data_IF_527164522756
#
_entry.id   IF_527164522756
#
_cell.length_a   1.000
_cell.length_b   1.000
_cell.length_c   1.000
_cell.angle_alpha   90.00
_cell.angle_beta   90.00
_cell.angle_gamma   90.00
#
_symmetry.space_group_name_H-M   'P 1'
#
loop_
_entity.id
_entity.type
_entity.pdbx_description
1 polymer ?
#
# COMPACT_ATOMS: atom_id res chain seq x y z
N UNK A 1 -9.20 -10.51 32.41
CA UNK A 1 -9.36 -10.53 31.06
C UNK A 1 -11.04 -10.75 31.18
N UNK A 2 -12.05 -10.00 30.48
CA UNK A 2 -13.45 -10.49 30.60
C UNK A 2 -13.09 -11.66 29.45
N UNK A 3 -13.93 -12.38 30.06
CA UNK A 3 -13.72 -13.99 29.19
C UNK A 3 -15.12 -13.18 28.17
N UNK A 4 -15.82 -12.55 28.14
CA UNK A 4 -17.15 -12.41 26.96
C UNK A 4 -16.77 -11.52 26.44
N UNK A 5 -15.57 -10.45 26.24
CA UNK A 5 -15.25 -9.95 25.22
C UNK A 5 -14.15 -10.63 24.06
N UNK A 6 -13.01 -11.15 24.83
CA UNK A 6 -11.59 -11.80 24.10
C UNK A 6 -12.24 -13.60 23.85
N UNK A 7 -11.65 -13.64 22.88
CA UNK A 7 -11.84 -15.53 22.79
C UNK A 7 -10.78 -16.09 22.94
N UNK A 8 -10.89 -17.07 23.33
CA UNK A 8 -9.24 -17.64 24.07
C UNK A 8 -8.06 -17.90 23.29
N UNK A 9 -8.34 -17.65 21.86
CA UNK A 9 -7.06 -17.75 20.51
C UNK A 9 -6.56 -16.43 21.27
N UNK A 10 -6.73 -15.60 21.81
CA UNK A 10 -6.22 -14.42 22.11
C UNK A 10 -4.82 -14.35 23.22
N UNK A 11 -4.13 -13.35 22.92
CA UNK A 11 -2.65 -13.59 23.25
C UNK A 11 -3.01 -12.98 24.36
N UNK A 12 -2.32 -13.48 25.55
CA UNK A 12 -2.66 -13.19 26.88
C UNK A 12 -1.43 -13.74 27.74
N UNK A 13 -0.23 -13.08 27.82
CA UNK A 13 1.52 -12.72 28.71
C UNK A 13 1.30 -13.97 29.55
N UNK A 14 0.03 -14.25 30.09
CA UNK A 14 0.04 -15.55 31.53
C UNK A 14 -0.24 -16.57 31.20
N UNK A 15 -1.16 -16.97 29.67
CA UNK A 15 -1.47 -18.34 29.00
C UNK A 15 -0.12 -18.99 28.77
N UNK A 16 0.22 -20.13 28.53
CA UNK A 16 0.87 -20.92 27.94
C UNK A 16 0.14 -21.54 26.67
N UNK A 17 0.87 -21.26 25.26
CA UNK A 17 0.27 -21.71 24.43
C UNK A 17 0.81 -22.82 23.73
N UNK A 18 -0.13 -23.94 23.80
CA UNK A 18 0.24 -24.90 22.82
C UNK A 18 0.16 -24.61 21.10
N UNK A 19 1.52 -24.34 20.77
CA UNK A 19 2.07 -24.23 19.28
C UNK A 19 1.68 -25.69 18.59
N UNK A 20 1.03 -24.85 17.70
CA UNK A 20 0.73 -26.06 16.02
C UNK A 20 1.75 -26.77 16.01
N UNK A 21 1.87 -28.63 15.89
CA UNK A 21 3.03 -28.94 15.54
C UNK A 21 3.37 -28.61 14.06
N UNK A 22 4.42 -28.74 14.02
CA UNK A 22 5.08 -28.74 12.50
C UNK A 22 4.53 -29.34 11.95
N UNK A 23 3.44 -29.20 10.42
CA UNK A 23 3.08 -29.52 9.36
C UNK A 23 4.58 -30.89 8.81
N UNK A 24 3.84 -32.35 8.71
CA UNK A 24 5.10 -33.02 8.88
C UNK A 24 4.70 -33.22 6.85
N UNK A 25 4.92 -32.26 6.00
CA UNK A 25 4.75 -32.14 4.77
C UNK A 25 5.85 -33.08 4.40
N UNK A 26 5.37 -34.18 3.70
CA UNK A 26 6.87 -34.75 2.75
C UNK A 26 6.91 -34.61 1.48
N UNK A 27 6.69 -33.37 1.31
CA UNK A 27 6.69 -32.30 -0.10
C UNK A 27 8.53 -32.18 -0.34
N UNK A 28 9.16 -32.94 -0.96
CA UNK A 28 10.24 -32.78 -1.90
C UNK A 28 10.61 -31.39 -1.87
N UNK A 29 10.13 -30.85 -2.50
CA UNK A 29 10.28 -29.03 -2.88
C UNK A 29 10.24 -28.36 -1.98
N UNK A 30 9.42 -28.54 -0.91
CA UNK A 30 9.73 -28.11 0.28
C UNK A 30 10.97 -28.15 0.89
N UNK A 31 11.13 -29.18 0.98
CA UNK A 31 12.62 -29.47 1.82
C UNK A 31 13.68 -28.89 0.95
N UNK A 32 13.96 -28.69 -0.79
CA UNK A 32 14.60 -28.27 -1.40
C UNK A 32 14.94 -27.08 -1.14
N UNK A 33 13.46 -25.86 -0.66
CA UNK A 33 13.26 -24.52 -0.11
C UNK A 33 13.59 -24.35 0.78
N UNK A 34 13.70 -25.51 1.93
CA UNK A 34 13.92 -25.56 3.73
C UNK A 34 15.55 -25.61 3.54
N UNK A 35 16.06 -26.16 2.42
CA UNK A 35 17.48 -26.51 2.52
C UNK A 35 18.38 -24.97 2.40
N UNK A 36 17.94 -24.01 1.94
CA UNK A 36 19.25 -23.25 1.78
C UNK A 36 18.38 -22.15 3.49
N UNK A 37 17.59 -22.36 3.97
CA UNK A 37 16.54 -21.43 4.77
C UNK A 37 17.42 -21.80 6.43
N UNK A 38 18.29 -21.05 7.29
CA UNK A 38 18.90 -21.16 8.13
C UNK A 38 17.87 -21.17 9.26
N UNK A 39 17.26 -22.04 10.52
CA UNK A 39 16.26 -21.74 11.20
C UNK A 39 16.77 -20.88 11.83
N UNK A 40 16.33 -19.48 12.34
CA UNK A 40 16.83 -18.38 12.81
C UNK A 40 16.39 -18.54 14.36
N UNK A 41 17.94 -18.13 15.26
CA UNK A 41 17.92 -18.76 16.76
C UNK A 41 17.13 -18.06 17.68
N UNK A 42 15.55 -18.33 17.50
CA UNK A 42 14.96 -18.18 17.98
C UNK A 42 14.60 -18.27 19.96
N UNK A 43 14.78 -17.42 20.33
CA UNK A 43 14.95 -16.87 22.25
C UNK A 43 15.45 -16.10 22.80
N UNK A 44 15.25 -15.10 22.25
CA UNK A 44 15.63 -13.48 22.67
C UNK A 44 14.20 -12.91 22.55
N UNK A 45 13.89 -12.34 23.71
CA UNK A 45 13.40 -11.25 24.28
C UNK A 45 13.75 -9.89 23.42
N UNK A 46 13.20 -9.07 22.64
CA UNK A 46 13.79 -7.72 22.56
C UNK A 46 12.68 -7.19 23.25
N UNK A 47 13.70 -5.93 23.85
CA UNK A 47 12.87 -5.16 24.86
C UNK A 47 12.40 -3.66 24.08
N UNK A 48 12.81 -3.79 22.50
CA UNK A 48 12.51 -2.88 21.99
C UNK A 48 12.24 -3.38 20.36
N UNK A 49 10.92 -3.06 20.27
CA UNK A 49 9.92 -3.18 19.09
C UNK A 49 10.19 -1.54 18.68
N UNK A 50 10.36 -2.15 17.14
CA UNK A 50 10.12 -0.71 16.52
C UNK A 50 9.23 0.02 16.21
N UNK A 51 8.43 1.26 17.22
CA UNK A 51 7.20 1.77 17.22
C UNK A 51 7.74 2.72 16.19
N UNK A 52 7.79 2.41 14.93
CA UNK A 52 6.97 3.06 13.89
C UNK A 52 5.25 2.39 13.75
N UNK A 53 4.74 3.17 15.07
CA UNK A 53 3.51 3.74 15.13
C UNK A 53 3.27 4.76 14.49
N UNK A 54 2.19 4.86 13.73
CA UNK A 54 1.83 6.48 12.84
C UNK A 54 1.71 7.32 13.51
N UNK A 55 2.76 8.02 14.16
CA UNK A 55 3.12 9.18 14.75
C UNK A 55 2.36 10.91 13.76
N UNK A 56 2.83 10.60 12.92
CA UNK A 56 1.44 11.57 12.34
C UNK A 56 0.08 11.38 12.53
N UNK A 57 -0.76 10.29 12.47
CA UNK A 57 -1.89 10.48 13.14
C UNK A 57 -2.38 10.56 14.45
N UNK A 58 -2.26 11.80 15.02
CA UNK A 58 -2.93 12.25 16.09
C UNK A 58 -4.39 11.13 16.49
N UNK A 59 -4.52 10.87 17.42
CA UNK A 59 -6.21 10.03 17.71
C UNK A 59 -7.13 11.03 17.55
N UNK A 60 -7.39 12.40 17.87
CA UNK A 60 -7.70 13.33 17.85
C UNK A 60 -8.44 13.58 16.50
N UNK A 61 -7.33 13.39 15.08
CA UNK A 61 -7.51 13.04 14.06
C UNK A 61 -9.19 12.08 13.43
N UNK A 62 -8.67 11.33 14.11
CA UNK A 62 -9.77 9.75 13.78
C UNK A 62 -10.96 10.50 14.62
N UNK A 63 -11.18 10.83 15.44
CA UNK A 63 -12.11 11.26 15.86
C UNK A 63 -12.74 12.41 15.00
N UNK A 64 -12.28 12.97 14.58
CA UNK A 64 -13.05 13.88 13.69
C UNK A 64 -13.42 13.58 12.02
N UNK A 65 -12.87 12.44 12.00
CA UNK A 65 -12.60 11.33 10.59
C UNK A 65 -14.23 11.38 10.97
N UNK A 66 -14.32 9.84 12.46
CA UNK A 66 -15.91 9.65 12.85
C UNK A 66 -16.85 10.56 12.68
N UNK A 67 -17.06 11.72 13.08
CA UNK A 67 -17.68 12.92 12.96
C UNK A 67 -17.99 13.25 11.34
N UNK A 68 -17.01 13.24 10.55
CA UNK A 68 -17.22 13.75 9.28
C UNK A 68 -17.92 12.84 8.62
N UNK A 69 -17.54 11.58 8.67
CA UNK A 69 -17.25 9.89 8.23
C UNK A 69 -17.78 8.64 9.01
N UNK A 70 -19.47 9.17 9.44
CA UNK A 70 -19.65 7.53 10.15
C UNK A 70 -19.70 6.42 9.99
N UNK A 71 -19.86 6.29 8.24
CA UNK A 71 -20.11 5.04 7.69
C UNK A 71 -18.76 4.60 7.29
N UNK A 72 -17.56 5.18 7.58
CA UNK A 72 -16.58 4.71 7.03
C UNK A 72 -16.07 3.65 7.98
N UNK A 73 -15.53 2.31 7.82
CA UNK A 73 -14.78 1.51 8.29
C UNK A 73 -13.81 1.98 8.17
N UNK A 74 -12.95 2.22 9.34
CA UNK A 74 -11.45 2.38 10.58
C UNK A 74 -10.99 1.50 9.62
N UNK A 75 -9.88 1.90 9.44
CA UNK A 75 -9.09 1.24 8.76
C UNK A 75 -8.21 0.88 10.04
N UNK A 76 -8.15 1.49 11.30
CA UNK A 76 -7.48 0.87 12.66
C UNK A 76 -8.80 1.28 13.98
N UNK A 77 -8.75 0.31 14.72
CA UNK A 77 -9.56 0.32 16.07
C UNK A 77 -9.38 -0.24 16.49
N UNK A 78 -9.60 0.08 18.77
CA UNK A 78 -9.14 -1.18 19.40
C UNK A 78 -9.54 -2.57 19.01
N UNK A 79 -10.44 -2.88 18.15
CA UNK A 79 -10.46 -4.09 17.98
C UNK A 79 -9.84 -5.00 16.86
N UNK A 80 -9.42 -4.02 16.19
CA UNK A 80 -8.81 -4.96 14.66
C UNK A 80 -8.39 -3.75 14.28
N UNK A 81 -6.69 -3.92 13.47
CA UNK A 81 -6.08 -3.59 11.96
C UNK A 81 -6.23 -3.88 11.03
N UNK A 82 -6.91 -2.69 10.32
CA UNK A 82 -6.87 -3.61 8.80
C UNK A 82 -5.74 -2.68 7.86
N UNK A 83 -4.67 -3.62 7.22
CA UNK A 83 -3.95 -2.90 6.19
C UNK A 83 -4.62 -3.05 4.55
N UNK A 84 -5.02 -2.00 4.03
CA UNK A 84 -5.20 -1.98 2.94
C UNK A 84 -4.30 -1.46 2.05
N UNK A 85 -4.18 -1.93 0.41
CA UNK A 85 -3.56 -1.58 -0.51
C UNK A 85 -4.57 -1.15 -1.43
N UNK A 86 -4.14 0.12 -1.99
CA UNK A 86 -4.71 0.89 -3.47
C UNK A 86 -4.72 -0.15 -4.77
N UNK A 87 -5.76 -0.96 -5.45
CA UNK A 87 -5.79 -1.01 -6.40
C UNK A 87 -4.53 -0.88 -7.36
N UNK A 88 -4.13 -1.72 -8.38
CA UNK A 88 -2.96 -1.37 -9.07
C UNK A 88 -3.73 -0.26 -10.74
N UNK A 89 -4.77 -0.19 -10.99
CA UNK A 89 -5.71 0.12 -11.24
C UNK A 89 -6.13 1.78 -10.96
N UNK A 90 -5.63 1.75 -9.53
CA UNK A 90 -5.54 3.02 -9.30
C UNK A 90 -4.49 3.64 -9.20
N UNK A 91 -3.44 3.13 -9.09
CA UNK A 91 -2.07 3.72 -9.01
C UNK A 91 -1.46 3.89 -9.96
N UNK A 92 -1.96 3.41 -11.58
CA UNK A 92 -1.85 3.42 -12.51
C UNK A 92 -2.38 4.90 -13.50
N UNK A 93 -3.73 4.57 -12.81
CA UNK A 93 -4.60 5.61 -13.22
C UNK A 93 -3.78 7.21 -12.56
N UNK A 94 -3.10 7.38 -11.31
CA UNK A 94 -3.00 8.65 -10.47
C UNK A 94 -1.36 8.51 -11.12
N UNK A 95 -0.98 7.94 -11.33
CA UNK A 95 0.68 7.72 -12.51
C UNK A 95 0.37 8.57 -13.91
N UNK A 96 -1.11 8.34 -14.37
CA UNK A 96 -1.35 9.01 -16.31
C UNK A 96 -1.98 10.15 -15.52
N UNK A 97 -2.54 10.74 -14.23
CA UNK A 97 -3.29 11.81 -14.17
C UNK A 97 -1.91 12.61 -13.76
N UNK A 98 -0.71 12.31 -12.86
CA UNK A 98 0.24 13.03 -12.60
C UNK A 98 1.26 13.44 -13.67
N UNK A 99 1.37 12.95 -14.70
CA UNK A 99 1.77 13.07 -16.39
C UNK A 99 1.34 14.02 -16.69
N UNK A 100 -0.29 14.13 -16.93
CA UNK A 100 -1.22 14.98 -17.29
C UNK A 100 -0.88 16.35 -16.60
N UNK A 101 -0.59 16.38 -15.46
CA UNK A 101 -0.45 17.87 -14.31
C UNK A 101 0.99 18.07 -14.67
N UNK A 102 2.18 17.47 -15.10
CA UNK A 102 3.19 17.34 -15.58
C UNK A 102 3.11 18.15 -17.40
N UNK A 103 2.12 17.76 -17.94
CA UNK A 103 2.01 17.99 -19.40
C UNK A 103 1.80 19.49 -19.52
N UNK A 104 0.56 19.88 -18.34
CA UNK A 104 0.05 21.13 -18.43
C UNK A 104 0.97 21.99 -17.85
N UNK A 105 1.83 22.04 -16.63
CA UNK A 105 2.77 22.42 -15.98
C UNK A 105 4.07 22.68 -16.71
N UNK A 106 4.32 21.97 -17.02
CA UNK A 106 6.01 22.58 -18.36
C UNK A 106 5.45 21.92 -19.72
N UNK A 107 5.08 21.22 -19.99
CA UNK A 107 4.89 20.83 -21.92
C UNK A 107 4.01 21.95 -22.00
N UNK A 108 3.35 22.26 -21.52
CA UNK A 108 2.29 23.51 -22.75
C UNK A 108 2.98 24.90 -22.46
N UNK A 109 3.39 25.20 -20.78
CA UNK A 109 4.20 26.48 -21.61
C UNK A 109 5.26 26.89 -22.63
N UNK A 110 6.20 25.70 -22.52
CA UNK A 110 7.03 25.07 -23.59
C UNK A 110 6.63 25.23 -25.27
N UNK A 111 5.17 24.58 -25.05
CA UNK A 111 4.94 24.54 -26.58
C UNK A 111 3.89 25.67 -27.00
N UNK A 112 3.51 26.51 -25.83
CA UNK A 112 2.92 28.09 -26.29
C UNK A 112 4.46 28.45 -27.05
N UNK A 113 5.26 28.76 -26.12
CA UNK A 113 6.67 29.30 -26.99
C UNK A 113 6.98 29.17 -28.39
N UNK A 114 7.01 27.84 -28.86
CA UNK A 114 7.23 26.72 -29.49
C UNK A 114 5.89 27.38 -30.96
N UNK A 115 4.67 27.43 -30.60
CA UNK A 115 3.89 28.02 -31.09
C UNK A 115 4.00 29.71 -31.81
N UNK A 116 4.64 30.40 -30.65
CA UNK A 116 4.79 31.63 -30.81
C UNK A 116 5.88 31.56 -32.09
N UNK A 117 6.43 31.15 -31.53
CA UNK A 117 7.84 31.53 -32.86
C UNK A 117 7.44 30.62 -33.85
N UNK A 118 7.42 29.62 -33.91
CA UNK A 118 6.57 28.95 -36.09
C UNK A 118 5.32 30.14 -35.76
N UNK A 119 4.74 30.56 -35.05
CA UNK A 119 3.96 31.60 -35.90
C UNK A 119 4.57 33.14 -36.64
N UNK A 120 6.16 33.27 -35.76
CA UNK A 120 6.97 34.24 -36.33
C UNK A 120 7.52 33.95 -37.65
N UNK A 121 7.64 32.57 -37.70
CA UNK A 121 8.62 32.41 -39.23
C UNK A 121 7.66 31.95 -40.06
N UNK A 122 6.62 31.88 -40.06
CA UNK A 122 5.34 31.50 -41.10
C UNK A 122 5.13 32.17 -42.12
N UNK A 123 5.36 32.06 -43.19
CA UNK A 123 5.16 32.65 -44.52
C UNK A 123 3.91 33.37 -44.83
N UNK A 124 2.56 33.15 -43.58
CA UNK A 124 1.31 33.43 -43.53
C UNK A 124 1.20 34.30 -42.60
N UNK A 125 -0.26 34.80 -42.13
CA UNK A 125 -0.66 35.37 -40.93
C UNK A 125 -0.11 34.76 -39.53
N UNK A 126 0.59 35.35 -38.58
CA UNK A 126 1.02 35.27 -37.56
C UNK A 126 -0.12 34.46 -36.62
N UNK A 127 -1.32 34.96 -36.41
CA UNK A 127 -2.32 34.12 -36.15
C UNK A 127 -2.76 33.04 -36.88
N UNK A 128 -2.30 32.59 -38.04
CA UNK A 128 -2.84 31.34 -38.74
C UNK A 128 -1.65 30.50 -38.10
N UNK A 129 -0.78 30.95 -38.74
CA UNK A 129 0.66 29.74 -37.91
C UNK A 129 0.32 29.51 -36.67
N UNK A 130 0.12 30.33 -35.83
CA UNK A 130 -0.03 29.90 -33.94
C UNK A 130 -1.51 29.31 -34.31
N UNK A 131 -2.29 28.90 -34.78
CA UNK A 131 -3.55 28.77 -34.22
C UNK A 131 -3.86 26.98 -35.38
N UNK A 132 -3.07 27.40 -36.16
CA UNK A 132 -3.10 25.62 -36.63
C UNK A 132 -2.21 24.58 -36.05
N UNK A 133 -0.84 25.29 -35.50
CA UNK A 133 -0.34 24.41 -34.26
C UNK A 133 -1.14 24.26 -33.25
N UNK A 134 -1.37 26.02 -32.34
CA UNK A 134 -2.16 25.37 -31.37
C UNK A 134 -3.37 24.74 -31.00
N UNK A 135 -3.91 24.94 -31.38
CA UNK A 135 -5.90 24.99 -31.21
C UNK A 135 -5.85 23.19 -31.29
N UNK A 136 -5.14 22.48 -32.28
CA UNK A 136 -5.11 20.82 -32.07
C UNK A 136 -4.51 20.47 -31.19
N UNK A 137 -3.66 21.16 -30.41
CA UNK A 137 -2.35 20.71 -29.28
C UNK A 137 -3.37 20.43 -28.40
N UNK A 138 -3.87 21.89 -28.23
CA UNK A 138 -4.63 22.42 -27.16
C UNK A 138 -6.11 20.95 -26.80
N UNK A 139 -6.56 21.10 -28.08
CA UNK A 139 -8.13 20.00 -27.62
C UNK A 139 -7.80 18.51 -27.55
N UNK A 140 -6.35 18.24 -28.80
CA UNK A 140 -6.62 16.70 -28.57
C UNK A 140 -5.11 16.02 -27.45
N UNK A 141 -4.22 17.23 -26.56
CA UNK A 141 -3.49 16.70 -25.66
C UNK A 141 -3.72 17.27 -24.56
N UNK A 142 -3.72 18.86 -24.74
CA UNK A 142 -3.82 19.39 -23.07
C UNK A 142 -5.12 18.99 -22.70
N UNK A 143 -6.64 19.31 -23.31
CA UNK A 143 -7.94 19.37 -22.88
C UNK A 143 -8.22 17.87 -21.68
N UNK A 144 -7.54 16.87 -22.88
CA UNK A 144 -7.79 15.39 -21.89
C UNK A 144 -7.14 15.66 -20.75
N UNK A 145 -5.84 16.15 -20.86
CA UNK A 145 -4.74 15.46 -19.68
C UNK A 145 -5.28 16.60 -18.66
N UNK A 146 -5.99 17.50 -19.12
CA UNK A 146 -6.36 18.82 -17.90
C UNK A 146 -7.73 17.87 -17.28
N UNK A 147 -8.29 17.31 -18.16
CA UNK A 147 -9.69 16.74 -17.41
C UNK A 147 -9.05 15.60 -16.29
N UNK A 148 -8.00 14.67 -16.82
CA UNK A 148 -7.36 13.49 -16.42
C UNK A 148 -6.99 13.85 -14.69
N UNK A 149 -6.46 15.09 -15.24
CA UNK A 149 -5.91 15.65 -13.70
C UNK A 149 -7.24 16.57 -12.80
N UNK A 150 -7.66 17.27 -13.28
CA UNK A 150 -8.96 17.09 -12.39
C UNK A 150 -9.85 16.53 -11.70
N UNK A 151 -10.37 15.52 -12.24
CA UNK A 151 -10.71 14.19 -11.68
C UNK A 151 -9.80 13.98 -10.67
N UNK A 152 -8.92 13.18 -10.58
CA UNK A 152 -7.81 13.28 -9.50
C UNK A 152 -8.07 14.05 -8.44
N UNK A 153 -8.17 15.80 -8.62
CA UNK A 153 -7.97 16.62 -7.74
C UNK A 153 -9.39 16.32 -7.12
N UNK A 154 -10.07 16.65 -7.67
CA UNK A 154 -11.71 15.98 -7.09
C UNK A 154 -11.31 14.60 -6.40
N UNK A 155 -11.56 13.62 -6.72
CA UNK A 155 -11.13 12.94 -5.78
C UNK A 155 -10.38 12.49 -4.53
N UNK A 156 -9.30 13.14 -4.73
CA UNK A 156 -8.50 13.87 -3.15
C UNK A 156 -9.50 14.68 -2.43
N UNK A 157 -10.03 15.53 -2.89
CA UNK A 157 -10.91 16.59 -2.25
C UNK A 157 -12.34 15.60 -1.41
N UNK A 158 -12.26 14.23 -2.13
CA UNK A 158 -13.38 13.78 -1.87
C UNK A 158 -15.23 13.93 -2.31
N UNK A 159 -14.25 14.52 -3.26
CA UNK A 159 -16.34 15.54 -4.29
C UNK A 159 -16.47 14.13 -4.80
N UNK A 160 -15.36 13.24 -5.46
CA UNK A 160 -16.12 12.13 -6.04
C UNK A 160 -15.24 11.42 -6.04
N UNK A 161 -15.57 9.65 -5.82
CA UNK A 161 -15.04 8.72 -5.50
C UNK A 161 -15.51 7.40 -5.92
N UNK A 162 -15.24 7.79 -7.65
CA UNK A 162 -15.23 6.62 -8.52
C UNK A 162 -15.42 4.69 -7.84
N UNK A 163 -16.16 4.20 -7.48
CA UNK A 163 -16.03 3.11 -6.53
C UNK A 163 -15.09 1.53 -7.47
N UNK A 164 -15.28 1.84 -8.90
CA UNK A 164 -15.14 0.90 -9.87
C UNK A 164 -12.97 0.78 -9.67
N UNK A 165 -12.61 2.17 -9.87
CA UNK A 165 -11.58 2.90 -9.82
C UNK A 165 -10.54 2.33 -8.32
N UNK A 166 -11.52 2.99 -7.29
CA UNK A 166 -11.04 3.41 -5.83
C UNK A 166 -11.67 2.00 -5.18
N UNK A 167 -11.04 0.70 -5.73
CA UNK A 167 -11.24 -0.57 -5.00
C UNK A 167 -9.88 -0.95 -4.18
N UNK A 168 -9.60 -0.29 -2.85
CA UNK A 168 -8.97 -1.00 -2.12
C UNK A 168 -8.99 -2.68 -1.83
N UNK A 169 -7.56 -2.87 -1.69
CA UNK A 169 -7.69 -4.75 -1.42
C UNK A 169 -6.79 -5.00 0.03
N UNK A 170 -7.82 -5.22 0.61
CA UNK A 170 -7.01 -6.09 2.27
C UNK A 170 -6.02 -6.84 2.20
N UNK A 171 -4.81 -6.23 2.53
CA UNK A 171 -3.44 -7.03 2.27
C UNK A 171 -3.29 -8.03 3.70
N UNK A 172 -3.58 -7.38 5.13
CA UNK A 172 -3.65 -8.46 6.07
C UNK A 172 -4.61 -7.48 7.43
N UNK A 173 -4.84 -8.20 8.30
CA UNK A 173 -5.74 -7.88 9.30
C UNK A 173 -4.85 -8.47 10.74
N UNK A 174 -5.04 -7.67 11.48
CA UNK A 174 -4.70 -7.80 13.12
C UNK A 174 -6.02 -7.67 13.69
N UNK A 175 -6.36 -8.90 14.27
CA UNK A 175 -7.33 -9.00 15.01
C UNK A 175 -7.49 -9.19 16.68
N UNK A 176 -7.23 -8.30 17.75
CA UNK A 176 -6.99 -8.12 19.11
C UNK A 176 -7.64 -9.30 19.89
N UNK A 177 -9.59 -8.94 19.52
CA UNK A 177 -10.28 -10.06 20.14
C UNK A 177 -10.60 -11.35 19.75
N UNK A 178 -9.85 -11.91 18.43
CA UNK A 178 -9.65 -12.88 18.21
C UNK A 178 -8.34 -13.37 18.44
N UNK A 179 -7.16 -12.77 18.54
CA UNK A 179 -5.76 -12.53 18.53
C UNK A 179 -5.22 -13.29 16.75
N UNK A 180 -5.73 -13.40 15.89
CA UNK A 180 -5.76 -14.04 14.63
C UNK A 180 -4.65 -12.67 13.71
N UNK A 181 -4.30 -13.50 13.29
CA UNK A 181 -3.52 -12.58 12.15
C UNK A 181 -3.75 -13.33 10.89
N UNK A 182 -4.51 -12.07 9.90
CA UNK A 182 -5.12 -13.23 8.77
C UNK A 182 -4.54 -12.56 7.45
N UNK A 183 -3.74 -13.21 6.62
CA UNK A 183 -3.11 -12.77 5.50
C UNK A 183 -4.41 -12.89 4.03
N UNK A 184 -4.57 -11.75 3.53
CA UNK A 184 -4.90 -11.78 2.21
C UNK A 184 -4.63 -12.40 0.90
N UNK A 185 -4.75 -12.58 0.09
CA UNK A 185 -4.79 -12.67 -1.71
C UNK A 185 -5.20 -11.39 -2.40
N UNK A 186 -4.10 -11.37 -3.75
CA UNK A 186 -4.96 -9.65 -4.10
C UNK A 186 -6.12 -10.24 -5.28
N UNK A 187 -6.92 -11.14 -5.00
CA UNK A 187 -8.71 -10.96 -4.72
C UNK A 187 -9.41 -10.83 -3.98
N UNK A 188 -8.81 -10.71 -2.15
CA UNK A 188 -9.41 -10.12 -1.26
C UNK A 188 -9.82 -11.70 -0.73
N UNK A 189 -9.72 -13.35 -1.08
CA UNK A 189 -9.95 -14.38 -0.59
C UNK A 189 -8.53 -14.25 0.84
N UNK A 190 -9.13 -15.21 1.40
CA UNK A 190 -8.27 -15.24 2.58
C UNK A 190 -7.23 -16.42 2.67
N UNK A 191 -5.60 -15.97 2.52
CA UNK A 191 -4.72 -16.70 2.15
C UNK A 191 -4.36 -17.89 3.46
N UNK A 192 -3.99 -17.53 4.11
CA UNK A 192 -4.04 -18.26 6.06
C UNK A 192 -5.02 -17.33 7.21
N UNK A 193 -4.99 -18.04 7.97
CA UNK A 193 -5.63 -16.77 9.15
C UNK A 193 -4.80 -18.11 10.43
N UNK A 194 -3.95 -17.33 10.98
CA UNK A 194 -3.30 -18.47 12.21
C UNK A 194 -3.05 -16.89 13.60
N UNK A 195 -2.92 -17.87 14.71
CA UNK A 195 -2.95 -16.93 15.85
C UNK A 195 -1.46 -16.00 15.87
N UNK A 196 -1.58 -14.99 16.49
CA UNK A 196 -0.16 -14.42 16.52
C UNK A 196 0.66 -14.88 17.46
N UNK A 197 0.59 -15.75 18.52
CA UNK A 197 1.56 -16.86 19.06
C UNK A 197 2.24 -17.31 18.00
N UNK A 198 1.74 -18.09 16.78
CA UNK A 198 2.69 -19.04 15.91
C UNK A 198 3.57 -17.73 14.83
N UNK A 199 3.32 -16.94 15.05
CA UNK A 199 4.02 -15.78 14.20
C UNK A 199 5.32 -15.08 14.93
N UNK A 200 6.51 -14.79 14.07
CA UNK A 200 7.48 -14.54 14.94
C UNK A 200 8.06 -13.27 13.94
N UNK A 201 8.66 -12.11 14.47
CA UNK A 201 8.71 -10.85 13.89
C UNK A 201 10.29 -10.71 13.52
N UNK A 202 10.62 -10.73 12.12
CA UNK A 202 11.73 -10.70 11.54
C UNK A 202 11.64 -9.27 10.56
N UNK A 203 13.30 -9.33 10.81
CA UNK A 203 13.76 -8.03 9.88
C UNK A 203 14.82 -9.05 8.66
N UNK A 204 14.12 -8.61 7.47
CA UNK A 204 14.80 -9.16 6.40
C UNK A 204 15.46 -7.86 5.30
N UNK A 205 16.78 -8.57 5.28
CA UNK A 205 17.76 -6.81 4.41
C UNK A 205 17.60 -7.66 2.95
N UNK A 206 17.02 -6.89 1.84
CA UNK A 206 17.13 -7.35 1.12
C UNK A 206 18.22 -6.66 0.16
N UNK A 207 19.23 -7.29 -0.55
CA UNK A 207 19.73 -6.32 -2.01
C UNK A 207 18.87 -5.17 -2.95
N UNK A 208 19.03 -3.92 -3.24
CA UNK A 208 18.28 -3.63 -3.99
C UNK A 208 18.97 -3.78 -5.65
N UNK A 209 18.33 -3.65 -6.43
CA UNK A 209 19.11 -3.47 -7.91
C UNK A 209 20.33 -2.69 -7.97
N UNK A 210 20.79 -1.91 -7.32
CA UNK A 210 21.22 -1.11 -7.55
C UNK A 210 22.68 -0.98 -6.17
N UNK A 211 22.53 -2.18 -5.11
CA UNK A 211 23.71 -2.71 -4.10
C UNK A 211 23.09 -2.36 -3.04
N UNK A 212 22.12 -1.32 -3.08
CA UNK A 212 21.36 -0.16 -1.78
C UNK A 212 21.00 -1.83 -0.69
N UNK A 213 21.24 -1.57 0.79
CA UNK A 213 20.29 -2.51 1.49
C UNK A 213 18.89 -2.03 1.63
N UNK A 214 17.68 -2.90 1.54
CA UNK A 214 16.66 -2.68 2.25
C UNK A 214 16.24 -3.32 3.36
N UNK A 215 15.81 -2.87 4.25
CA UNK A 215 15.25 -3.60 5.44
C UNK A 215 14.15 -3.72 5.66
N UNK A 216 12.97 -4.50 5.68
CA UNK A 216 11.61 -5.10 5.61
C UNK A 216 11.52 -4.98 7.17
N UNK A 217 10.99 -5.32 7.75
CA UNK A 217 9.73 -5.82 9.10
C UNK A 217 8.70 -6.59 8.53
N UNK A 218 8.61 -7.62 8.95
CA UNK A 218 7.85 -9.02 8.35
C UNK A 218 7.38 -9.66 9.75
N UNK A 219 6.01 -9.97 10.14
CA UNK A 219 5.47 -11.50 10.59
C UNK A 219 5.50 -12.35 9.64
N UNK A 220 6.83 -13.39 10.07
CA UNK A 220 6.68 -14.84 9.42
C UNK A 220 6.14 -15.94 10.69
N UNK A 221 5.88 -16.67 9.86
CA UNK A 221 4.91 -17.94 10.69
C UNK A 221 5.67 -19.36 10.72
N UNK A 222 6.04 -19.75 11.89
CA UNK A 222 6.63 -20.26 12.42
C UNK A 222 6.70 -21.57 11.42
N UNK A 223 5.75 -22.34 11.58
CA UNK A 223 5.64 -23.90 10.63
C UNK A 223 5.41 -23.80 9.33
N UNK A 224 4.49 -22.51 9.15
CA UNK A 224 4.27 -23.12 7.52
C UNK A 224 5.27 -22.05 6.53
N UNK A 225 6.45 -22.76 6.06
CA UNK A 225 7.16 -22.25 5.55
C UNK A 225 6.76 -21.07 4.06
N UNK A 226 6.08 -20.66 4.40
CA UNK A 226 4.82 -19.57 3.32
C UNK A 226 6.30 -18.31 3.32
N UNK A 227 6.48 -18.58 2.11
CA UNK A 227 7.73 -18.00 1.52
C UNK A 227 7.02 -15.92 1.28
N UNK A 228 5.75 -16.25 2.04
CA UNK A 228 4.93 -14.90 1.72
C UNK A 228 5.56 -14.12 3.37
N UNK A 229 5.71 -13.68 4.56
CA UNK A 229 5.88 -12.30 5.39
C UNK A 229 4.71 -11.56 5.19
N UNK A 230 3.92 -11.22 6.47
CA UNK A 230 3.28 -10.35 6.54
C UNK A 230 3.78 -9.10 6.59
N UNK A 231 4.06 -7.70 5.58
CA UNK A 231 4.88 -6.94 5.52
C UNK A 231 4.44 -5.72 6.91
N UNK A 232 4.98 -5.65 7.79
CA UNK A 232 4.69 -4.52 8.89
C UNK A 232 5.23 -2.91 8.41
N UNK A 233 6.55 -3.07 8.27
CA UNK A 233 7.03 -1.72 7.56
C UNK A 233 8.21 -2.06 6.50
N UNK A 234 8.32 -1.65 5.75
CA UNK A 234 9.77 -1.74 4.79
C UNK A 234 10.78 0.16 4.55
N UNK A 235 11.94 -0.22 5.36
CA UNK A 235 12.79 1.14 5.45
C UNK A 235 13.70 0.61 4.19
N UNK A 236 13.07 1.41 3.09
CA UNK A 236 14.33 1.58 2.09
C UNK A 236 15.45 2.79 2.14
N UNK A 237 16.34 2.48 1.78
CA UNK A 237 17.89 3.04 2.03
C UNK A 237 17.56 4.19 1.06
N UNK A 238 17.47 5.65 1.09
CA UNK A 238 17.10 6.75 -0.14
C UNK A 238 18.59 6.71 -1.01
#
# INVERSE_FOLDING_TARGET
MNSEYYQDTTFNSRKRYHLSPESDDNNLLKKFLKSGSRKLPFSKPISEISTRVDTENKPGLIERLREIKPDLEQFWNHKELVVERPSHWFQFYYIVSALGKASIWFALPIYTMVCVLGGLIHDGSFLEGFNVGFIPALKWVFLPSSFLWLQVELMDRGYWTPTWIMTTKKVFTLNRNTGMVTLYKGNGKVRYSHPIVEFDCVLVSTPSQQGLMNYSLMLAHRYNGSTHGIPLSLLATP
#
